data_IF_038716708423
#
_entry.id   IF_038716708423
#
_cell.length_a   1.000
_cell.length_b   1.000
_cell.length_c   1.000
_cell.angle_alpha   90.00
_cell.angle_beta   90.00
_cell.angle_gamma   90.00
#
_symmetry.space_group_name_H-M   'P 1'
#
loop_
_entity.id
_entity.type
_entity.pdbx_description
1 polymer ?
#
# COMPACT_ATOMS: atom_id res chain seq x y z
N UNK A 1 -19.04 -0.14 7.14
CA UNK A 1 -17.35 -1.44 7.03
C UNK A 1 -17.62 -1.14 5.24
N UNK A 2 -16.45 -1.36 4.63
CA UNK A 2 -15.94 -1.08 3.28
C UNK A 2 -16.48 -2.85 2.99
N UNK A 3 -17.14 -2.45 1.37
CA UNK A 3 -17.35 -4.22 0.80
C UNK A 3 -15.75 -4.18 0.56
N UNK A 4 -15.42 -5.72 0.63
CA UNK A 4 -14.13 -6.25 -0.53
C UNK A 4 -14.94 -7.55 -0.90
N UNK A 5 -14.87 -7.24 -2.69
CA UNK A 5 -15.32 -7.80 -3.96
C UNK A 5 -13.98 -8.42 -4.14
N UNK A 6 -14.11 -10.34 -3.89
CA UNK A 6 -13.14 -10.81 -4.54
C UNK A 6 -13.19 -11.69 -6.28
N UNK A 7 -13.37 -10.62 -7.05
CA UNK A 7 -13.66 -11.11 -8.20
C UNK A 7 -12.98 -11.79 -9.06
N UNK A 8 -13.98 -12.96 -9.83
CA UNK A 8 -13.96 -13.63 -10.75
C UNK A 8 -14.10 -13.51 -11.98
N UNK A 9 -15.49 -12.33 -12.03
CA UNK A 9 -15.71 -11.98 -13.34
C UNK A 9 -15.98 -10.59 -13.16
N UNK A 10 -15.02 -9.67 -13.21
CA UNK A 10 -15.06 -8.05 -13.07
C UNK A 10 -16.24 -7.51 -13.72
N UNK A 11 -16.60 -7.83 -14.83
CA UNK A 11 -17.53 -7.10 -15.61
C UNK A 11 -18.78 -7.54 -15.06
N UNK A 12 -19.18 -8.94 -14.82
CA UNK A 12 -20.82 -9.01 -13.95
C UNK A 12 -20.51 -8.23 -12.47
N UNK A 13 -19.50 -8.23 -11.99
CA UNK A 13 -19.54 -7.88 -10.60
C UNK A 13 -20.08 -6.39 -10.36
N UNK A 14 -19.44 -5.64 -11.56
CA UNK A 14 -19.26 -4.38 -11.39
C UNK A 14 -20.65 -3.59 -11.95
N UNK A 15 -20.72 -4.58 -13.21
CA UNK A 15 -22.31 -4.18 -13.70
C UNK A 15 -23.62 -4.50 -12.34
N UNK A 16 -23.41 -5.38 -11.42
CA UNK A 16 -24.42 -5.59 -10.45
C UNK A 16 -24.13 -4.51 -9.53
N UNK A 17 -22.91 -4.26 -8.98
CA UNK A 17 -22.81 -3.31 -8.05
C UNK A 17 -23.00 -2.10 -8.50
N UNK A 18 -23.18 -1.61 -9.54
CA UNK A 18 -23.46 -0.30 -10.59
C UNK A 18 -25.18 -0.42 -10.73
N UNK A 19 -25.66 -1.22 -10.76
CA UNK A 19 -27.30 -1.55 -10.53
C UNK A 19 -27.91 -1.25 -9.32
N UNK A 20 -26.56 -2.05 -8.15
CA UNK A 20 -27.42 -1.59 -6.76
C UNK A 20 -27.16 -0.33 -6.38
N UNK A 21 -26.08 0.38 -6.61
CA UNK A 21 -25.77 1.67 -6.35
C UNK A 21 -27.02 2.94 -6.80
N UNK A 22 -27.13 2.22 -8.00
CA UNK A 22 -28.13 3.07 -8.46
C UNK A 22 -27.99 4.59 -9.17
N UNK A 23 -26.28 4.82 -9.43
CA UNK A 23 -25.93 6.08 -9.56
C UNK A 23 -26.24 7.05 -11.00
N UNK A 24 -27.07 8.42 -10.71
CA UNK A 24 -27.27 9.09 -11.67
C UNK A 24 -26.05 9.52 -12.70
N UNK A 25 -25.44 9.16 -12.33
CA UNK A 25 -24.06 9.44 -13.49
C UNK A 25 -23.14 8.65 -12.93
N UNK A 26 -22.09 7.88 -13.65
CA UNK A 26 -21.16 7.29 -13.79
C UNK A 26 -19.78 8.08 -13.89
N UNK A 27 -18.46 8.03 -13.76
CA UNK A 27 -17.08 8.64 -14.05
C UNK A 27 -16.49 7.47 -13.54
N UNK A 28 -15.23 7.52 -14.28
CA UNK A 28 -14.09 6.69 -14.26
C UNK A 28 -13.04 7.34 -14.27
N UNK A 29 -11.96 7.09 -13.14
CA UNK A 29 -10.74 7.57 -12.93
C UNK A 29 -9.84 6.57 -13.71
N UNK A 30 -9.07 6.84 -13.76
CA UNK A 30 -7.95 6.36 -14.79
C UNK A 30 -6.57 7.30 -14.37
N UNK A 31 -5.40 6.59 -14.46
CA UNK A 31 -4.05 7.56 -15.16
C UNK A 31 -3.80 6.83 -16.29
N UNK A 32 -2.84 7.92 -17.16
CA UNK A 32 -2.41 7.55 -18.74
C UNK A 32 -2.27 5.99 -18.90
N UNK A 33 -1.44 5.08 -17.87
CA UNK A 33 -0.52 3.93 -17.95
C UNK A 33 -2.24 2.88 -17.70
N UNK A 34 -3.13 3.17 -16.06
CA UNK A 34 -4.22 2.12 -16.38
C UNK A 34 -4.91 2.55 -17.09
N UNK A 35 -5.44 4.05 -18.25
CA UNK A 35 -5.75 3.78 -19.56
C UNK A 35 -5.69 3.14 -20.47
N UNK A 36 -4.66 2.96 -20.76
CA UNK A 36 -4.13 2.03 -21.45
C UNK A 36 -3.75 0.41 -21.27
N UNK A 37 -3.58 0.17 -20.69
CA UNK A 37 -3.49 -1.23 -19.86
C UNK A 37 -4.24 -2.09 -19.15
N UNK A 38 -5.68 -1.42 -18.67
CA UNK A 38 -6.39 -1.64 -17.91
C UNK A 38 -7.70 -1.68 -17.81
N UNK A 39 -8.19 -0.25 -18.27
CA UNK A 39 -9.38 -0.21 -19.30
C UNK A 39 -9.87 -0.82 -20.53
N UNK A 40 -9.33 -1.62 -20.74
CA UNK A 40 -9.67 -2.59 -22.01
C UNK A 40 -9.95 -3.58 -21.20
N UNK A 41 -9.77 -4.06 -20.33
CA UNK A 41 -10.22 -5.62 -19.02
C UNK A 41 -11.52 -5.38 -18.66
N UNK A 42 -12.02 -4.01 -18.61
CA UNK A 42 -13.65 -3.49 -17.93
C UNK A 42 -14.21 -3.05 -19.30
N UNK A 43 -13.46 -3.19 -20.73
CA UNK A 43 -14.01 -2.34 -21.58
C UNK A 43 -16.09 -3.14 -22.07
N UNK A 44 -16.07 -4.31 -21.96
CA UNK A 44 -17.50 -4.75 -21.65
C UNK A 44 -18.65 -4.75 -21.00
N UNK A 45 -18.02 -3.77 -19.69
CA UNK A 45 -18.78 -3.59 -18.55
C UNK A 45 -20.00 -2.63 -18.73
N UNK A 46 -21.44 -2.86 -18.90
CA UNK A 46 -22.37 -2.15 -19.19
C UNK A 46 -22.39 -0.94 -18.67
N UNK A 47 -22.09 -0.81 -16.94
CA UNK A 47 -21.75 0.17 -16.56
C UNK A 47 -20.77 1.66 -16.98
N UNK A 48 -19.90 1.22 -17.36
CA UNK A 48 -18.77 1.82 -17.94
C UNK A 48 -19.07 2.55 -19.87
N UNK A 49 -20.41 1.94 -20.10
CA UNK A 49 -20.51 2.36 -21.06
C UNK A 49 -20.65 3.71 -22.18
N UNK A 50 -21.37 4.95 -20.14
CA UNK A 50 -21.92 5.82 -20.69
C UNK A 50 -21.17 6.42 -19.49
N UNK A 51 -19.86 6.02 -19.42
CA UNK A 51 -19.39 6.83 -18.04
C UNK A 51 -18.25 7.95 -18.68
N UNK A 52 -17.99 9.43 -18.03
CA UNK A 52 -17.61 9.93 -17.75
C UNK A 52 -16.04 9.69 -18.29
N UNK A 53 -15.15 9.61 -18.80
CA UNK A 53 -13.41 9.07 -18.28
C UNK A 53 -12.38 10.10 -18.03
N UNK A 54 -12.05 9.94 -16.82
CA UNK A 54 -11.01 10.92 -16.21
C UNK A 54 -9.72 10.49 -16.12
N UNK A 55 -9.05 11.09 -17.35
CA UNK A 55 -7.62 10.46 -17.14
C UNK A 55 -6.69 11.33 -16.44
N UNK A 56 -5.71 11.04 -15.64
CA UNK A 56 -4.67 11.72 -15.12
C UNK A 56 -3.42 11.41 -15.52
N UNK A 57 -2.32 12.42 -14.66
CA UNK A 57 -0.44 11.86 -14.97
C UNK A 57 -0.33 10.54 -14.39
N UNK A 58 0.01 9.70 -14.37
CA UNK A 58 0.74 8.08 -14.06
C UNK A 58 1.64 8.67 -13.20
N UNK A 59 2.16 8.23 -11.65
CA UNK A 59 2.86 7.60 -10.83
C UNK A 59 2.89 9.12 -9.66
N UNK A 60 3.29 8.58 -8.56
CA UNK A 60 3.02 9.19 -7.23
C UNK A 60 3.34 11.18 -7.56
N UNK A 61 4.27 11.03 -8.16
CA UNK A 61 4.62 12.58 -9.00
C UNK A 61 3.45 13.44 -8.91
N UNK A 62 2.72 12.61 -9.73
CA UNK A 62 1.22 13.31 -10.19
C UNK A 62 -0.21 13.18 -8.68
N UNK A 63 0.45 12.73 -7.54
CA UNK A 63 -0.87 12.95 -6.48
C UNK A 63 -0.28 14.15 -5.89
N UNK A 64 -1.00 15.14 -6.40
CA UNK A 64 -1.07 16.19 -6.14
C UNK A 64 -2.28 17.68 -5.86
N UNK A 65 -2.53 18.50 -5.42
CA UNK A 65 -3.26 19.34 -5.40
C UNK A 65 -3.59 19.96 -6.73
N UNK A 66 -3.22 20.36 -7.82
CA UNK A 66 -3.76 20.50 -8.94
C UNK A 66 -4.09 19.05 -9.62
N UNK A 67 -3.78 17.89 -9.64
CA UNK A 67 -4.33 16.94 -10.25
C UNK A 67 -5.66 16.48 -9.76
N UNK A 68 -5.59 16.74 -8.12
CA UNK A 68 -6.98 16.77 -7.22
C UNK A 68 -7.99 17.77 -8.00
N UNK A 69 -7.79 19.13 -8.12
CA UNK A 69 -8.64 20.04 -9.06
C UNK A 69 -9.23 19.37 -10.16
N UNK A 70 -8.28 18.83 -11.08
CA UNK A 70 -8.55 18.87 -12.17
C UNK A 70 -9.52 17.50 -12.31
N UNK A 71 -9.69 16.35 -11.51
CA UNK A 71 -10.80 15.52 -11.06
C UNK A 71 -11.94 16.32 -10.62
N UNK A 72 -12.08 17.13 -9.80
CA UNK A 72 -12.79 17.89 -9.44
C UNK A 72 -13.49 18.71 -10.61
N UNK A 73 -12.93 19.52 -11.20
CA UNK A 73 -12.89 20.33 -12.74
C UNK A 73 -13.92 19.22 -13.00
N UNK A 74 -13.49 17.99 -13.97
CA UNK A 74 -13.93 17.19 -14.52
C UNK A 74 -15.45 16.86 -14.19
N UNK A 75 -15.35 16.56 -12.42
CA UNK A 75 -16.53 16.07 -12.20
C UNK A 75 -18.14 17.44 -12.12
N UNK A 76 -17.88 18.40 -12.20
CA UNK A 76 -18.25 19.60 -11.93
C UNK A 76 -18.77 19.92 -13.60
N UNK A 77 -18.14 19.74 -14.41
CA UNK A 77 -18.24 20.04 -16.15
C UNK A 77 -19.15 18.94 -16.17
N UNK A 78 -18.98 17.56 -15.86
CA UNK A 78 -19.86 16.40 -16.39
C UNK A 78 -21.33 16.50 -15.39
N UNK A 79 -21.32 17.61 -14.58
CA UNK A 79 -22.55 17.97 -13.64
C UNK A 79 -22.87 16.64 -12.80
N UNK A 80 -21.63 16.26 -12.35
CA UNK A 80 -21.91 15.19 -11.02
C UNK A 80 -23.13 15.55 -9.75
N UNK A 81 -23.51 15.08 -9.51
CA UNK A 81 -24.42 15.05 -8.45
C UNK A 81 -23.69 14.73 -7.10
N UNK A 82 -24.93 14.85 -6.07
CA UNK A 82 -24.31 13.81 -4.85
C UNK A 82 -24.87 12.29 -5.05
N UNK A 83 -25.35 11.74 -5.63
CA UNK A 83 -25.89 10.53 -6.34
C UNK A 83 -24.75 10.21 -7.31
N UNK A 84 -24.14 10.67 -7.89
CA UNK A 84 -22.95 10.27 -8.79
C UNK A 84 -22.22 8.97 -8.50
N UNK A 85 -21.85 8.37 -8.94
CA UNK A 85 -20.67 7.40 -8.74
C UNK A 85 -19.29 7.54 -8.99
N UNK A 86 -18.03 7.85 -8.35
CA UNK A 86 -16.89 7.92 -8.89
C UNK A 86 -16.15 6.22 -9.23
N UNK A 87 -15.30 5.96 -10.09
CA UNK A 87 -15.33 4.31 -9.73
C UNK A 87 -13.73 4.95 -10.30
N UNK A 88 -12.72 4.52 -9.39
CA UNK A 88 -11.20 4.75 -9.54
C UNK A 88 -10.77 3.54 -10.07
N UNK A 89 -10.03 3.14 -10.92
CA UNK A 89 -9.56 2.17 -12.20
C UNK A 89 -7.89 2.55 -11.63
N UNK A 90 -7.11 1.92 -10.68
CA UNK A 90 -5.70 2.01 -10.93
C UNK A 90 -5.11 1.76 -9.74
N UNK A 91 -3.46 2.49 -9.30
CA UNK A 91 -2.74 2.31 -8.65
C UNK A 91 -3.05 2.44 -7.54
N UNK A 92 -2.15 2.68 -6.12
CA UNK A 92 -2.71 3.50 -5.34
C UNK A 92 -2.82 5.08 -5.06
N UNK A 93 -1.93 5.72 -5.93
CA UNK A 93 -1.83 6.84 -6.79
C UNK A 93 -3.43 7.29 -6.99
N UNK A 94 -4.20 6.73 -7.80
CA UNK A 94 -5.73 6.78 -8.66
C UNK A 94 -6.57 6.78 -7.28
N UNK A 95 -6.21 5.25 -6.80
CA UNK A 95 -7.37 5.12 -5.57
C UNK A 95 -7.48 5.77 -4.43
N UNK A 96 -6.22 6.75 -3.86
CA UNK A 96 -6.06 7.57 -2.72
C UNK A 96 -6.83 8.78 -3.28
N UNK A 97 -6.08 9.45 -4.28
CA UNK A 97 -6.44 10.47 -4.87
C UNK A 97 -7.94 10.69 -5.38
N UNK A 98 -8.23 9.92 -6.13
CA UNK A 98 -10.05 9.52 -6.44
C UNK A 98 -10.85 9.47 -5.12
N UNK A 99 -10.49 8.62 -4.08
CA UNK A 99 -11.09 8.59 -2.70
C UNK A 99 -11.29 9.88 -2.50
N UNK A 100 -9.90 10.48 -1.93
CA UNK A 100 -9.82 11.91 -1.69
C UNK A 100 -10.81 13.03 -2.77
N UNK A 101 -10.79 12.80 -3.74
CA UNK A 101 -11.94 13.62 -4.63
C UNK A 101 -12.94 13.32 -4.15
N UNK A 102 -13.71 12.33 -3.93
CA UNK A 102 -15.10 11.89 -3.89
C UNK A 102 -15.31 11.85 -2.52
N UNK A 103 -14.21 11.90 -1.67
CA UNK A 103 -14.87 12.93 -0.15
C UNK A 103 -14.68 14.26 0.04
N UNK A 104 -14.60 14.90 -1.15
CA UNK A 104 -14.18 16.01 -0.86
C UNK A 104 -14.90 16.93 -1.57
N UNK A 105 -15.33 16.15 -2.95
CA UNK A 105 -16.98 16.88 -3.89
C UNK A 105 -18.24 17.02 -3.35
N UNK A 106 -18.85 18.00 -3.61
CA UNK A 106 -19.75 18.75 -3.18
C UNK A 106 -20.25 17.75 -1.37
N UNK A 107 -19.31 17.75 -0.74
CA UNK A 107 -19.23 17.63 0.89
C UNK A 107 -19.19 15.58 0.82
N UNK A 108 -18.80 15.03 -0.14
CA UNK A 108 -18.88 13.53 -0.46
C UNK A 108 -19.73 13.08 -1.20
N UNK A 109 -19.45 12.28 -2.23
CA UNK A 109 -20.00 11.43 -3.14
C UNK A 109 -19.75 10.43 -3.11
N UNK A 110 -20.45 9.14 -3.71
CA UNK A 110 -19.89 8.02 -3.90
C UNK A 110 -18.80 7.23 -4.48
N UNK A 111 -18.05 6.45 -4.18
CA UNK A 111 -17.06 5.55 -4.97
C UNK A 111 -16.69 4.27 -4.81
N UNK A 112 -16.14 3.57 -6.02
CA UNK A 112 -15.89 2.14 -5.69
C UNK A 112 -13.99 2.10 -6.50
N UNK A 113 -13.07 1.74 -5.94
CA UNK A 113 -11.73 1.43 -5.55
C UNK A 113 -12.08 -0.24 -6.82
N UNK A 114 -11.41 0.07 -7.96
CA UNK A 114 -10.55 -1.40 -8.61
C UNK A 114 -9.23 -1.19 -8.92
N UNK A 115 -8.11 -1.58 -7.51
CA UNK A 115 -7.13 -1.74 -7.34
C UNK A 115 -6.49 -2.81 -8.60
N UNK A 116 -5.24 -1.75 -9.46
CA UNK A 116 -4.93 -2.72 -10.50
C UNK A 116 -3.16 -2.84 -10.14
N UNK A 117 -2.44 -2.91 -9.00
CA UNK A 117 -1.12 -3.11 -8.90
C UNK A 117 -1.66 -3.95 -7.24
N UNK A 118 -0.49 -4.51 -6.88
CA UNK A 118 -0.64 -5.70 -6.11
C UNK A 118 -0.66 -4.88 -4.41
N UNK A 119 0.05 -3.79 -4.41
CA UNK A 119 0.18 -2.55 -3.41
C UNK A 119 -1.50 -2.37 -3.29
N UNK A 120 -2.04 -1.78 -4.44
CA UNK A 120 -3.28 -0.87 -4.68
C UNK A 120 -4.26 -1.94 -3.87
N UNK A 121 -3.99 -3.35 -4.21
CA UNK A 121 -5.21 -4.29 -3.53
C UNK A 121 -4.71 -4.90 -2.37
N UNK A 122 -4.08 -4.83 -1.17
CA UNK A 122 -3.12 -5.56 -0.51
C UNK A 122 -3.09 -4.28 0.76
N UNK A 123 -3.21 -3.35 0.25
CA UNK A 123 -2.49 -1.82 0.99
C UNK A 123 -3.50 -0.38 0.81
N UNK A 124 -3.49 0.21 -0.10
CA UNK A 124 -3.58 1.58 -0.74
C UNK A 124 -4.87 1.72 -0.37
N UNK A 125 -5.78 0.76 -1.24
CA UNK A 125 -7.13 0.60 -1.39
C UNK A 125 -8.17 0.10 -0.47
N UNK A 126 -7.43 -0.61 0.90
CA UNK A 126 -8.11 -1.27 2.25
C UNK A 126 -7.82 -0.36 3.33
N UNK A 127 -8.64 -0.07 4.19
CA UNK A 127 -8.88 0.52 5.17
C UNK A 127 -9.03 2.17 5.40
N UNK A 128 -9.80 2.28 4.19
CA UNK A 128 -10.16 3.93 4.13
C UNK A 128 -9.53 5.31 3.79
N UNK A 129 -8.17 5.24 4.14
CA UNK A 129 -7.56 5.91 4.15
C UNK A 129 -7.01 6.80 2.38
N UNK A 130 -7.50 8.15 2.04
CA UNK A 130 -7.62 9.05 1.01
C UNK A 130 -6.87 10.04 1.48
N UNK A 131 -5.86 10.22 0.50
CA UNK A 131 -5.18 11.91 0.42
C UNK A 131 -4.38 12.11 -1.30
N UNK A 132 -3.77 13.24 -0.55
CA UNK A 132 -2.32 13.81 -1.75
C UNK A 132 -1.59 13.99 -1.38
N UNK A 133 -0.14 13.89 -1.88
CA UNK A 133 0.88 14.72 -1.55
C UNK A 133 0.66 16.15 -1.26
N UNK A 134 1.27 16.41 -0.52
CA UNK A 134 1.41 18.45 -0.64
C UNK A 134 3.24 18.96 0.60
N UNK A 135 3.56 20.11 -0.73
CA UNK A 135 4.57 20.31 0.13
C UNK A 135 5.97 19.39 -0.16
N UNK A 136 6.12 18.58 -0.73
CA UNK A 136 7.51 17.34 -0.96
C UNK A 136 6.77 16.22 0.32
N UNK A 137 5.97 16.18 0.89
CA UNK A 137 5.44 15.53 1.52
C UNK A 137 4.51 14.49 1.81
N UNK A 138 4.20 13.10 1.22
CA UNK A 138 3.97 11.67 1.20
C UNK A 138 2.36 11.79 1.96
N UNK A 139 1.65 11.81 1.44
CA UNK A 139 0.03 11.67 1.71
C UNK A 139 -0.22 12.70 3.08
N UNK A 140 0.29 13.78 2.75
CA UNK A 140 0.26 15.25 4.19
C UNK A 140 -1.10 15.42 4.18
N UNK A 141 -2.66 15.85 3.62
CA UNK A 141 -3.41 16.00 2.98
C UNK A 141 -4.30 14.82 2.80
N UNK A 142 -5.26 14.51 3.82
CA UNK A 142 -6.61 13.25 3.37
C UNK A 142 -7.40 13.34 3.86
N UNK A 143 -8.42 12.44 4.16
CA UNK A 143 -9.40 12.51 4.72
C UNK A 143 -9.18 10.44 4.33
N UNK A 144 -10.24 10.12 5.67
CA UNK A 144 -10.62 8.76 6.09
C UNK A 144 -12.19 8.36 5.61
N UNK A 145 -12.33 8.12 4.49
CA UNK A 145 -13.58 7.69 3.75
C UNK A 145 -13.62 6.03 3.01
N UNK A 146 -14.33 5.54 3.29
CA UNK A 146 -14.59 4.36 3.15
C UNK A 146 -15.27 4.17 1.21
N UNK A 147 -14.81 3.52 0.35
CA UNK A 147 -15.22 3.11 -0.40
C UNK A 147 -16.38 2.63 -0.35
N UNK A 148 -17.62 2.64 -1.24
CA UNK A 148 -18.80 1.56 -1.50
C UNK A 148 -18.55 -0.23 -1.75
N UNK A 149 -17.29 -0.19 -2.40
CA UNK A 149 -16.90 -1.30 -2.38
C UNK A 149 -15.22 -1.43 -3.05
N UNK A 150 -14.70 -2.75 -2.77
CA UNK A 150 -12.80 -2.63 -3.30
C UNK A 150 -13.37 -3.69 -4.21
N UNK A 151 -13.27 -3.53 -5.10
CA UNK A 151 -13.15 -5.01 -6.19
C UNK A 151 -11.41 -5.39 -6.57
N UNK A 152 -11.83 -6.68 -6.23
CA UNK A 152 -9.87 -7.19 -6.36
C UNK A 152 -9.87 -8.37 -7.32
N UNK A 153 -9.06 -7.98 -8.68
CA UNK A 153 -9.16 -8.75 -9.37
C UNK A 153 -7.76 -9.18 -10.06
N UNK A 154 -7.29 -10.02 -9.57
CA UNK A 154 -5.81 -10.50 -9.97
C UNK A 154 -5.47 -10.47 -11.18
N UNK A 155 -6.36 -10.38 -12.68
CA UNK A 155 -6.04 -10.59 -13.85
C UNK A 155 -5.44 -9.60 -14.12
N UNK A 156 -6.08 -8.11 -13.23
CA UNK A 156 -4.73 -6.75 -13.47
C UNK A 156 -3.69 -6.79 -13.00
N UNK A 157 -3.10 -7.96 -12.33
CA UNK A 157 -1.82 -7.74 -12.21
C UNK A 157 -0.57 -8.64 -13.43
N UNK A 158 -1.56 -9.08 -14.37
CA UNK A 158 -0.83 -9.51 -15.59
C UNK A 158 -0.07 -8.31 -16.22
N UNK A 159 -0.60 -6.99 -16.01
CA UNK A 159 -0.43 -5.49 -16.80
C UNK A 159 0.97 -5.23 -16.32
N UNK A 160 1.26 -5.57 -14.49
CA UNK A 160 2.25 -5.25 -14.17
C UNK A 160 3.59 -5.82 -13.98
N UNK A 161 4.79 -4.76 -13.97
CA UNK A 161 5.66 -5.33 -14.13
C UNK A 161 6.18 -5.65 -12.97
N UNK A 162 7.63 -6.67 -12.81
CA UNK A 162 7.90 -7.24 -11.89
C UNK A 162 8.49 -6.59 -10.49
N UNK A 163 9.07 -5.47 -11.09
CA UNK A 163 9.24 -5.00 -9.71
C UNK A 163 8.20 -4.13 -8.85
N UNK A 164 6.99 -3.42 -9.56
CA UNK A 164 5.91 -3.25 -9.18
C UNK A 164 5.12 -4.57 -8.27
N UNK A 165 5.39 -5.74 -8.80
CA UNK A 165 4.75 -7.25 -8.27
C UNK A 165 5.51 -7.29 -6.79
N UNK A 166 6.66 -7.39 -7.14
CA UNK A 166 7.43 -7.42 -5.65
C UNK A 166 7.07 -6.23 -4.67
N UNK A 167 6.89 -4.84 -5.22
CA UNK A 167 6.79 -3.69 -4.51
C UNK A 167 5.38 -4.05 -3.31
N UNK A 168 4.38 -4.93 -4.09
CA UNK A 168 3.22 -5.05 -3.29
C UNK A 168 3.62 -6.65 -2.72
N UNK A 169 4.18 -7.28 -2.86
CA UNK A 169 4.55 -8.25 -2.30
C UNK A 169 5.41 -8.41 -1.06
N UNK A 170 5.97 -6.31 -0.95
CA UNK A 170 6.74 -7.17 0.57
C UNK A 170 5.40 -6.72 1.96
N UNK A 171 4.42 -6.18 1.24
CA UNK A 171 3.02 -5.56 2.18
C UNK A 171 2.28 -7.02 2.60
N UNK A 172 2.71 -8.18 1.55
CA UNK A 172 1.86 -9.27 2.01
C UNK A 172 2.85 -9.98 2.71
N UNK A 173 4.12 -9.33 2.58
CA UNK A 173 5.13 -10.75 3.47
C UNK A 173 5.19 -9.93 4.80
N UNK A 174 4.64 -8.71 4.98
CA UNK A 174 4.93 -8.20 6.32
C UNK A 174 3.57 -8.16 6.83
N UNK A 175 2.04 -8.59 6.10
CA UNK A 175 0.98 -9.15 6.80
C UNK A 175 1.41 -10.72 7.19
N UNK A 176 2.22 -11.28 6.88
CA UNK A 176 2.37 -12.54 7.30
C UNK A 176 3.19 -12.75 7.85
N UNK A 177 4.19 -12.30 8.52
CA UNK A 177 4.83 -12.12 9.93
C UNK A 177 3.76 -11.20 11.00
N UNK A 178 2.87 -10.95 10.54
CA UNK A 178 1.65 -10.23 11.50
C UNK A 178 0.58 -10.63 12.22
N UNK A 179 0.55 -12.34 11.21
CA UNK A 179 -0.93 -12.98 11.11
C UNK A 179 -0.35 -14.55 11.79
N UNK A 180 0.49 -15.57 10.99
CA UNK A 180 0.83 -16.54 11.84
C UNK A 180 1.62 -17.26 10.98
N UNK A 181 2.31 -18.59 11.68
CA UNK A 181 3.70 -19.49 10.89
C UNK A 181 2.90 -19.80 9.47
N UNK A 182 1.69 -20.54 9.17
CA UNK A 182 1.54 -20.93 8.58
C UNK A 182 1.09 -19.95 6.69
N UNK A 183 0.75 -18.85 7.17
CA UNK A 183 0.86 -17.69 6.32
C UNK A 183 2.10 -17.28 5.88
N UNK A 184 2.68 -17.24 6.97
CA UNK A 184 4.31 -16.60 6.40
C UNK A 184 5.04 -17.80 5.87
N UNK A 185 4.90 -19.79 5.92
CA UNK A 185 5.54 -20.17 5.63
C UNK A 185 5.30 -20.43 4.38
N UNK A 186 4.15 -20.04 3.79
CA UNK A 186 3.45 -20.05 2.52
C UNK A 186 3.96 -19.37 1.84
N UNK A 187 4.04 -17.97 2.07
CA UNK A 187 4.23 -16.71 1.56
C UNK A 187 5.94 -16.83 1.32
N UNK A 188 6.98 -17.59 1.88
CA UNK A 188 8.36 -17.81 1.69
C UNK A 188 8.22 -19.15 0.66
N UNK A 189 7.26 -19.15 0.23
CA UNK A 189 7.63 -20.90 -0.85
C UNK A 189 7.03 -19.82 -2.12
N UNK A 190 6.86 -18.78 -2.07
CA UNK A 190 5.93 -18.18 -3.41
C UNK A 190 7.21 -17.75 -4.41
N UNK A 191 7.05 -18.17 -5.60
CA UNK A 191 8.13 -17.58 -6.59
C UNK A 191 7.69 -16.40 -7.21
N UNK A 192 8.43 -15.75 -7.18
CA UNK A 192 8.07 -14.16 -7.69
C UNK A 192 8.62 -14.10 -8.91
N UNK A 193 9.56 -14.94 -9.43
CA UNK A 193 10.26 -14.69 -10.68
C UNK A 193 9.10 -15.55 -11.49
N UNK A 194 8.42 -16.78 -11.13
CA UNK A 194 7.22 -16.86 -12.14
C UNK A 194 5.79 -16.93 -11.02
N UNK A 195 5.45 -16.01 -10.64
CA UNK A 195 3.81 -16.30 -10.19
C UNK A 195 3.06 -17.06 -10.83
N UNK A 196 2.50 -18.02 -9.66
CA UNK A 196 1.38 -18.54 -9.62
C UNK A 196 0.53 -17.77 -9.34
N UNK A 197 -0.34 -16.86 -10.43
CA UNK A 197 -2.15 -15.86 -10.25
C UNK A 197 -2.98 -16.65 -9.24
N UNK A 198 -2.97 -18.29 -9.80
CA UNK A 198 -4.64 -18.67 -9.20
C UNK A 198 -3.98 -18.60 -7.00
N UNK A 199 -2.64 -19.07 -7.26
CA UNK A 199 -2.27 -19.50 -5.91
C UNK A 199 -1.92 -17.66 -4.95
N UNK A 200 -1.63 -16.67 -6.16
CA UNK A 200 -1.39 -15.19 -5.68
C UNK A 200 -2.79 -14.76 -5.35
N UNK A 201 -3.66 -15.29 -5.72
CA UNK A 201 -5.18 -14.83 -5.54
C UNK A 201 -5.44 -15.12 -4.09
N UNK A 202 -5.48 -16.19 -3.50
CA UNK A 202 -5.60 -16.73 -2.21
C UNK A 202 -4.74 -16.27 -1.00
N UNK A 203 -3.15 -15.67 -1.86
CA UNK A 203 -2.42 -15.19 -0.59
C UNK A 203 -2.78 -13.86 -0.82
N UNK A 204 -3.26 -13.20 -1.67
CA UNK A 204 -3.93 -11.81 -2.00
C UNK A 204 -5.44 -11.54 -0.63
N UNK A 205 -6.16 -12.88 -0.65
CA UNK A 205 -6.82 -12.57 0.09
C UNK A 205 -6.68 -12.92 1.39
N UNK A 206 -5.76 -13.44 1.74
CA UNK A 206 -5.59 -13.84 3.20
C UNK A 206 -4.62 -12.20 4.06
N UNK A 207 -3.85 -11.78 2.76
CA UNK A 207 -3.01 -10.67 3.05
C UNK A 207 -4.37 -9.15 3.17
N UNK A 208 -4.98 -8.99 2.53
CA UNK A 208 -6.17 -8.56 3.19
C UNK A 208 -7.21 -8.50 4.14
N UNK A 209 -7.32 -10.13 4.43
CA UNK A 209 -8.13 -10.59 5.70
C UNK A 209 -7.25 -10.10 6.85
N UNK A 210 -5.86 -9.83 6.82
CA UNK A 210 -5.26 -9.86 8.33
C UNK A 210 -5.37 -8.06 8.18
N UNK A 211 -4.74 -7.47 7.32
CA UNK A 211 -5.51 -6.08 7.22
C UNK A 211 -6.76 -5.72 7.86
N UNK A 212 -7.22 -5.82 6.72
CA UNK A 212 -9.00 -5.69 7.63
C UNK A 212 -9.69 -6.57 8.91
N UNK A 213 -8.37 -7.22 9.78
CA UNK A 213 -8.91 -8.07 11.01
C UNK A 213 -8.32 -6.31 11.96
N UNK A 214 -6.90 -6.07 11.39
CA UNK A 214 -6.11 -4.65 12.44
C UNK A 214 -7.20 -3.67 11.74
N UNK A 215 -7.65 -3.22 11.16
CA UNK A 215 -8.04 -1.77 10.85
C UNK A 215 -9.17 -2.00 11.08
N UNK A 216 -10.04 -2.93 11.43
CA UNK A 216 -11.58 -3.30 11.87
C UNK A 216 -11.37 -3.00 13.47
N UNK A 217 -10.46 -3.87 14.31
CA UNK A 217 -10.35 -3.65 15.41
C UNK A 217 -9.86 -1.61 15.93
N UNK A 218 -8.93 -1.40 14.97
CA UNK A 218 -8.14 0.38 15.54
C UNK A 218 -8.56 1.16 13.93
N UNK A 219 -9.65 1.48 13.54
CA UNK A 219 -9.97 2.57 12.38
C UNK A 219 -8.99 4.40 12.65
N UNK A 220 -8.83 4.04 13.66
CA UNK A 220 -7.55 5.55 13.90
C UNK A 220 -6.37 5.64 14.36
N UNK A 221 -5.80 4.46 14.36
CA UNK A 221 -4.29 3.86 14.77
C UNK A 221 -3.85 4.30 16.12
N UNK A 222 -4.67 4.60 16.90
CA UNK A 222 -4.05 5.28 17.96
C UNK A 222 -3.86 3.33 18.97
N UNK A 223 -3.74 2.17 18.47
CA UNK A 223 -3.36 1.27 19.01
C UNK A 223 -2.72 0.26 18.32
N UNK A 224 -3.73 -1.05 18.02
CA UNK A 224 -2.39 -2.30 16.86
C UNK A 224 -3.20 -2.11 15.69
N UNK A 225 -3.63 -1.01 15.11
CA UNK A 225 -3.07 -0.62 13.55
C UNK A 225 -2.10 -0.38 13.44
N UNK A 226 -0.95 0.41 14.46
CA UNK A 226 0.67 0.65 14.27
C UNK A 226 1.35 -0.81 13.62
N UNK A 227 0.85 -1.87 14.36
CA UNK A 227 1.10 -2.91 13.77
C UNK A 227 1.32 -2.99 12.00
N UNK A 228 0.61 -2.71 11.32
CA UNK A 228 1.23 -2.40 10.16
C UNK A 228 2.35 -1.43 9.71
N UNK A 229 2.80 -1.05 10.81
CA UNK A 229 3.92 -0.09 10.41
C UNK A 229 5.82 -1.10 10.41
N UNK A 230 5.37 -2.06 10.78
CA UNK A 230 6.21 -3.22 10.79
C UNK A 230 7.12 -2.88 9.61
N UNK A 231 8.27 -2.72 9.38
CA UNK A 231 9.66 -2.24 8.00
C UNK A 231 9.12 -1.10 7.45
N UNK A 232 8.51 -0.22 8.26
CA UNK A 232 8.12 1.16 7.86
C UNK A 232 8.74 2.28 8.47
N UNK A 233 9.60 2.29 9.62
CA UNK A 233 10.61 2.81 10.28
C UNK A 233 11.66 3.03 9.96
N UNK A 234 12.55 1.77 9.65
CA UNK A 234 13.77 2.03 8.98
C UNK A 234 13.45 2.30 7.26
N UNK A 235 12.54 1.71 6.82
CA UNK A 235 11.60 1.07 5.44
C UNK A 235 11.60 3.21 4.79
N UNK A 236 10.83 3.57 5.97
CA UNK A 236 10.76 5.29 5.39
C UNK A 236 12.31 6.62 5.50
N UNK A 237 13.00 5.85 6.47
CA UNK A 237 14.49 6.64 6.24
C UNK A 237 14.92 6.67 4.98
N UNK A 238 14.82 4.64 4.64
CA UNK A 238 15.28 4.35 3.53
C UNK A 238 15.20 5.08 2.05
N UNK A 239 13.68 5.12 1.67
CA UNK A 239 12.99 5.52 0.56
C UNK A 239 13.50 7.22 0.67
N UNK A 240 13.61 7.73 2.13
CA UNK A 240 13.50 9.19 1.73
C UNK A 240 14.92 9.82 1.34
N UNK A 241 16.15 8.89 2.01
CA UNK A 241 17.75 8.98 1.82
C UNK A 241 17.70 8.65 0.00
N UNK A 242 17.21 7.49 -0.36
CA UNK A 242 16.91 7.45 -1.80
C UNK A 242 16.71 9.09 -2.65
N UNK A 243 15.55 9.12 -2.45
CA UNK A 243 15.37 10.14 -3.23
C UNK A 243 15.78 11.24 -2.76
N UNK A 244 16.66 11.57 -2.39
CA UNK A 244 17.74 12.54 -1.79
C UNK A 244 18.85 12.73 -2.87
N UNK A 245 19.16 11.16 -2.95
CA UNK A 245 20.31 10.97 -3.69
C UNK A 245 19.79 10.82 -5.49
N UNK A 246 18.88 10.83 -5.80
CA UNK A 246 18.16 10.78 -6.63
C UNK A 246 17.94 9.70 -7.78
N UNK A 247 18.26 8.72 -6.63
CA UNK A 247 17.59 7.16 -6.73
C UNK A 247 16.40 6.55 -5.96
N UNK A 248 15.22 7.27 -6.55
CA UNK A 248 13.98 6.33 -5.83
C UNK A 248 13.75 5.04 -6.00
N UNK A 249 13.29 4.35 -5.26
CA UNK A 249 13.17 3.03 -4.60
C UNK A 249 11.71 2.67 -4.51
N UNK A 250 11.11 1.53 -4.95
CA UNK A 250 9.64 1.63 -4.84
C UNK A 250 9.25 1.15 -3.28
N UNK A 251 8.37 2.04 -2.97
CA UNK A 251 8.08 1.36 -1.18
C UNK A 251 8.15 0.47 -0.82
N UNK A 252 7.14 -0.41 -1.54
CA UNK A 252 7.65 -1.87 -1.01
C UNK A 252 9.23 -2.55 -1.17
N UNK A 253 9.87 -1.76 -2.38
CA UNK A 253 11.71 -2.39 -1.64
C UNK A 253 11.93 -1.28 -0.19
N UNK A 254 11.44 -0.26 0.20
CA UNK A 254 11.85 0.60 1.22
C UNK A 254 11.52 -0.66 2.23
N UNK A 255 10.13 -1.00 2.54
CA UNK A 255 9.72 -1.99 3.17
C UNK A 255 10.31 -3.48 3.65
N UNK A 256 10.61 -3.59 2.21
CA UNK A 256 11.47 -5.27 2.34
C UNK A 256 12.90 -4.98 3.10
N UNK A 257 13.62 -3.61 2.78
CA UNK A 257 14.88 -3.47 3.63
C UNK A 257 14.46 -2.45 5.01
N UNK A 258 13.69 -2.32 5.47
CA UNK A 258 12.90 -2.22 6.73
C UNK A 258 13.18 -3.22 7.25
N UNK A 259 12.12 -4.04 6.55
CA UNK A 259 12.09 -5.55 7.69
C UNK A 259 13.04 -6.75 7.40
N UNK A 260 14.70 -6.32 6.90
CA UNK A 260 15.33 -6.88 7.34
C UNK A 260 16.12 -6.53 8.63
N UNK A 261 16.16 -4.58 8.75
CA UNK A 261 16.32 -4.36 10.02
C UNK A 261 15.92 -4.67 11.17
N UNK A 262 14.31 -4.36 11.29
CA UNK A 262 13.49 -4.45 12.33
C UNK A 262 13.07 -6.10 12.38
N UNK A 263 13.55 -6.79 11.90
CA UNK A 263 13.38 -8.51 12.26
C UNK A 263 14.90 -8.60 13.37
N UNK A 264 16.13 -7.92 12.61
CA UNK A 264 17.32 -8.14 13.46
C UNK A 264 17.02 -7.10 14.86
N UNK A 265 16.38 -6.09 14.99
CA UNK A 265 15.69 -5.38 16.14
C UNK A 265 15.39 -6.31 17.19
N UNK A 266 14.07 -6.97 16.11
CA UNK A 266 13.45 -8.14 16.64
C UNK A 266 14.30 -9.14 17.47
N UNK A 267 14.93 -10.08 17.04
CA UNK A 267 15.73 -10.66 17.75
C UNK A 267 16.32 -10.57 18.72
N UNK A 268 17.13 -9.61 18.35
CA UNK A 268 18.33 -8.81 19.28
C UNK A 268 17.11 -8.09 20.67
N UNK A 269 16.04 -7.85 20.78
CA UNK A 269 15.59 -6.86 21.77
C UNK A 269 14.12 -7.72 22.30
N UNK A 270 13.39 -8.29 21.10
CA UNK A 270 12.18 -8.74 21.71
C UNK A 270 12.36 -10.29 21.35
N UNK A 271 13.27 -11.22 21.43
CA UNK A 271 13.97 -12.31 21.05
C UNK A 271 12.46 -13.18 20.13
N UNK A 272 12.49 -12.55 19.06
CA UNK A 272 11.72 -13.13 17.74
C UNK A 272 12.85 -14.41 16.84
N UNK A 273 12.14 -15.34 16.94
CA UNK A 273 13.38 -16.30 16.54
C UNK A 273 13.80 -16.33 15.78
N UNK A 274 15.42 -16.88 15.56
CA UNK A 274 16.87 -16.40 14.75
C UNK A 274 16.64 -17.34 13.13
N UNK A 275 16.13 -18.37 13.58
CA UNK A 275 15.72 -19.13 12.43
C UNK A 275 14.94 -18.72 11.28
N UNK A 276 13.54 -18.11 11.81
CA UNK A 276 12.58 -17.34 11.16
C UNK A 276 13.23 -15.92 10.30
N UNK A 277 14.35 -14.88 11.21
CA UNK A 277 14.55 -14.42 11.17
C UNK A 277 15.29 -14.50 9.66
N UNK A 278 16.25 -15.19 9.61
CA UNK A 278 17.27 -15.70 8.97
C UNK A 278 16.67 -16.06 7.27
N UNK A 279 15.64 -16.95 7.61
CA UNK A 279 14.95 -17.19 6.35
C UNK A 279 14.21 -16.02 5.68
N UNK A 280 13.58 -15.47 6.58
CA UNK A 280 12.85 -14.30 6.18
C UNK A 280 13.78 -13.25 5.39
N UNK A 281 14.76 -13.06 5.40
CA UNK A 281 16.39 -12.22 5.53
C UNK A 281 17.06 -12.79 4.01
N UNK A 282 16.89 -14.02 4.08
CA UNK A 282 17.59 -14.93 2.70
C UNK A 282 16.46 -14.56 1.94
N UNK A 283 15.07 -14.46 1.97
CA UNK A 283 13.59 -14.44 1.17
C UNK A 283 13.87 -12.60 0.03
N UNK A 284 14.16 -11.81 0.99
CA UNK A 284 14.16 -10.74 0.39
C UNK A 284 15.53 -10.53 -0.18
N UNK A 285 16.69 -10.63 0.60
CA UNK A 285 17.64 -10.46 -0.35
C UNK A 285 17.79 -11.17 -1.76
N UNK A 286 17.26 -12.44 -2.08
CA UNK A 286 16.99 -13.26 -3.08
C UNK A 286 15.87 -12.21 -4.08
N UNK A 287 14.89 -11.60 -3.27
CA UNK A 287 14.12 -11.47 -4.40
C UNK A 287 14.15 -9.77 -4.75
N UNK A 288 14.51 -8.74 -4.13
CA UNK A 288 14.51 -7.30 -3.74
C UNK A 288 15.87 -6.47 -3.98
N UNK A 289 17.00 -7.83 -3.79
CA UNK A 289 18.48 -7.41 -4.26
C UNK A 289 19.21 -6.19 -3.26
N UNK A 290 20.15 -5.57 -3.43
CA UNK A 290 21.01 -4.80 -2.83
C UNK A 290 20.45 -3.43 -2.39
N UNK A 291 20.35 -2.37 -1.36
CA UNK A 291 20.47 -1.28 -1.20
C UNK A 291 21.85 -0.86 -0.71
N UNK A 292 22.47 0.57 -1.26
CA UNK A 292 23.62 0.96 -0.52
C UNK A 292 23.92 2.32 -0.46
N UNK A 293 24.35 2.13 1.02
CA UNK A 293 24.67 3.38 1.52
C UNK A 293 25.71 2.97 2.66
N UNK A 294 26.42 3.78 3.23
CA UNK A 294 28.14 3.61 4.40
C UNK A 294 27.52 3.94 5.62
N UNK A 295 28.48 3.56 6.42
CA UNK A 295 28.41 4.22 7.63
C UNK A 295 28.29 5.60 7.88
N UNK A 296 29.29 6.42 7.08
CA UNK A 296 28.93 7.77 7.30
C UNK A 296 27.77 8.35 6.93
N UNK A 297 26.55 7.28 6.72
CA UNK A 297 25.52 7.94 6.17
C UNK A 297 24.40 7.16 7.51
N UNK A 298 25.19 6.88 8.64
CA UNK A 298 23.63 5.86 9.75
C UNK A 298 23.38 7.58 10.41
N UNK A 299 24.14 8.50 10.78
CA UNK A 299 23.23 9.77 11.35
C UNK A 299 22.29 10.01 10.53
N UNK A 300 22.40 10.60 9.70
CA UNK A 300 21.49 10.75 8.57
C UNK A 300 20.31 10.33 8.73
N UNK A 301 20.30 8.88 8.46
CA UNK A 301 19.07 7.76 8.31
C UNK A 301 18.35 7.78 9.63
N UNK A 302 19.12 7.93 10.84
CA UNK A 302 18.46 8.10 11.52
C UNK A 302 18.04 9.02 12.04
N UNK A 303 18.17 10.43 11.72
CA UNK A 303 17.59 11.65 11.51
C UNK A 303 16.28 11.94 10.57
N UNK A 304 16.46 11.24 9.95
CA UNK A 304 15.32 10.59 8.74
C UNK A 304 14.51 9.97 9.30
N UNK A 305 14.77 8.64 10.52
CA UNK A 305 13.80 8.22 11.43
C UNK A 305 12.57 8.95 12.36
N UNK A 306 14.17 9.74 12.71
CA UNK A 306 13.13 10.83 14.03
C UNK A 306 12.55 11.42 13.54
N UNK A 307 12.12 11.92 12.16
CA UNK A 307 11.21 13.47 11.34
C UNK A 307 9.94 12.32 11.10
N UNK A 308 9.86 10.97 11.12
CA UNK A 308 8.54 10.36 10.61
C UNK A 308 7.57 10.76 11.62
N UNK A 309 6.49 10.66 11.04
CA UNK A 309 4.97 11.45 11.73
C UNK A 309 4.76 10.35 12.87
N UNK A 310 4.88 9.04 12.59
CA UNK A 310 4.71 8.20 13.63
C UNK A 310 5.15 8.60 15.55
N UNK A 311 6.60 9.42 15.30
CA UNK A 311 7.05 9.95 16.61
C UNK A 311 6.37 10.54 17.47
N UNK A 312 6.39 11.11 18.45
CA UNK A 312 6.05 11.59 19.47
C UNK A 312 7.26 12.28 20.64
N UNK A 313 7.87 13.62 20.25
CA UNK A 313 8.37 14.11 21.09
C UNK A 313 9.68 13.73 20.97
N UNK A 314 10.35 13.34 19.64
CA UNK A 314 11.53 12.75 19.69
C UNK A 314 12.04 11.34 19.66
N UNK A 315 11.50 10.60 20.10
CA UNK A 315 11.02 9.11 20.25
C UNK A 315 10.94 8.36 18.91
N UNK A 316 11.56 7.53 18.47
CA UNK A 316 11.45 6.52 17.23
C UNK A 316 10.57 5.36 18.38
N UNK A 317 9.03 5.38 17.95
CA UNK A 317 8.88 3.93 17.82
C UNK A 317 8.87 3.20 17.10
N UNK A 318 9.57 1.89 17.38
CA UNK A 318 9.34 0.88 16.59
C UNK A 318 8.12 -0.53 16.60
N UNK A 319 7.62 -0.91 15.77
CA UNK A 319 6.61 -1.79 15.65
C UNK A 319 8.06 -3.07 15.62
N UNK A 320 8.04 -4.18 16.69
CA UNK A 320 8.66 -5.41 16.71
C UNK A 320 7.67 -7.09 17.08
N UNK A 321 8.53 -7.74 16.75
CA UNK A 321 7.95 -8.89 16.85
C UNK A 321 8.67 -9.76 18.12
N UNK A 322 8.04 -10.61 18.95
CA UNK A 322 8.47 -11.50 19.91
C UNK A 322 8.53 -13.13 18.91
N UNK A 323 7.52 -12.97 18.29
CA UNK A 323 7.21 -14.53 17.13
C UNK A 323 6.32 -13.60 16.08
N UNK A 324 6.44 -14.68 15.12
CA UNK A 324 5.56 -14.36 14.35
C UNK A 324 4.32 -14.53 15.06
N UNK A 325 3.78 -13.22 14.84
CA UNK A 325 1.98 -12.71 15.28
C UNK A 325 1.73 -12.62 16.64
N UNK A 326 3.02 -12.06 17.26
CA UNK A 326 3.31 -11.79 18.39
C UNK A 326 3.77 -10.64 18.68
N UNK A 327 3.29 -9.27 18.45
CA UNK A 327 3.39 -8.21 18.17
C UNK A 327 3.68 -7.17 19.17
N UNK A 328 4.81 -6.47 19.49
CA UNK A 328 5.50 -5.64 20.03
C UNK A 328 5.36 -4.20 19.57
N UNK A 329 4.51 -3.51 20.18
CA UNK A 329 3.80 -1.78 19.84
C UNK A 329 5.34 -0.89 20.52
N UNK A 330 5.39 0.00 19.81
CA UNK A 330 6.03 0.83 20.97
C UNK A 330 7.35 0.57 21.89
N UNK A 331 8.15 0.05 20.72
CA UNK A 331 9.26 -0.37 21.18
C UNK A 331 10.64 0.91 21.02
N UNK A 332 11.13 0.91 21.95
CA UNK A 332 12.45 2.00 22.31
C UNK A 332 13.79 1.67 21.87
N UNK A 333 14.46 1.89 21.41
CA UNK A 333 15.38 1.51 20.96
C UNK A 333 17.09 2.37 21.25
N UNK A 334 18.15 2.15 21.71
CA UNK A 334 19.32 3.07 21.62
C UNK A 334 19.58 2.63 20.28
N UNK A 335 20.51 4.53 19.54
CA UNK A 335 21.03 4.91 18.34
C UNK A 335 21.80 3.45 18.27
N UNK A 336 22.61 3.23 19.15
CA UNK A 336 23.76 2.27 18.93
C UNK A 336 23.14 0.74 18.35
N UNK A 337 22.21 0.61 18.77
CA UNK A 337 21.67 -0.50 18.86
C UNK A 337 21.02 -0.58 17.16
N UNK A 338 20.31 0.45 16.92
CA UNK A 338 19.92 0.94 15.66
C UNK A 338 20.85 0.61 14.32
N UNK A 339 22.14 1.38 14.92
CA UNK A 339 22.95 1.40 13.88
C UNK A 339 23.83 -0.38 13.57
N UNK A 340 23.78 -0.84 14.92
CA UNK A 340 23.85 -2.61 14.50
C UNK A 340 22.74 -3.07 13.98
N UNK A 341 21.46 -2.89 13.54
CA UNK A 341 21.12 -3.18 12.63
C UNK A 341 21.45 -2.97 11.06
N UNK A 342 21.66 -1.85 11.27
CA UNK A 342 22.30 -1.10 9.52
C UNK A 342 23.84 -2.14 9.18
N UNK A 343 24.58 -2.23 10.13
CA UNK A 343 25.31 -3.27 9.96
C UNK A 343 25.07 -4.58 9.69
N UNK A 344 24.37 -5.34 10.48
CA UNK A 344 23.55 -6.47 9.56
C UNK A 344 22.96 -6.19 8.49
N UNK A 345 22.21 -5.14 8.50
CA UNK A 345 21.64 -4.87 6.45
C UNK A 345 22.70 -4.66 5.64
N UNK A 346 23.75 -4.45 5.85
CA UNK A 346 25.15 -4.28 5.19
C UNK A 346 26.32 -5.82 4.98
N UNK A 347 26.15 -5.85 6.08
CA UNK A 347 27.48 -7.17 5.85
C UNK A 347 26.64 -8.80 6.06
N UNK A 348 25.16 -8.67 5.91
CA UNK A 348 24.86 -10.26 6.55
C UNK A 348 24.07 -10.46 5.09
#
# INVERSE_FOLDING_TARGET
>A
MQKIIFSQNITAELDALCDQLAADRVFLLTDVTTEQLCRPLVSECKALLHAESIVIGATDINKTLDTLSQVWTALSSGKASRQSLLINLGGGMVTDLGGFAAATFKRGIRFVNIPTTLLAMVDAAVGGKTGINFNGLKNEIGAFKEAEAVIIDTEFLRTLDDKNLRSGYAEMLKHSLLENEAMWADHLKFDLAQPDYAHLQELVAQSIRCKERIVTEDPHEHGIRKALNLGHTVGHAFESFAMEQNRPILHGYAVAYGLLCELFLSAAHTHFPTLQMRQTVQYIRQHYGAFSFTCDDYDHLYELMLHDKKNVGGVINFTLLGGIGDIRLNQHLSKETVFESFDFFREG
#
